data_IF_734671570913
#
_entry.id   IF_734671570913
#
_cell.length_a   1.000
_cell.length_b   1.000
_cell.length_c   1.000
_cell.angle_alpha   90.00
_cell.angle_beta   90.00
_cell.angle_gamma   90.00
#
_symmetry.space_group_name_H-M   'P 1'
#
loop_
_entity.id
_entity.type
_entity.pdbx_description
1 polymer ?
#
# COMPACT_ATOMS: atom_id res chain seq x y z
N UNK A 1 -25.63 -18.52 17.68
CA UNK A 1 -24.27 -18.47 18.51
C UNK A 1 -24.96 -16.91 19.49
N UNK A 2 -24.50 -16.38 20.46
CA UNK A 2 -24.53 -14.97 20.94
C UNK A 2 -24.08 -14.62 20.26
N UNK A 3 -24.45 -12.87 19.46
CA UNK A 3 -23.67 -12.10 18.80
C UNK A 3 -22.56 -12.13 20.19
N UNK A 4 -20.95 -11.49 19.52
CA UNK A 4 -19.81 -11.15 20.20
C UNK A 4 -20.14 -9.61 20.53
N UNK A 5 -20.13 -9.38 21.67
CA UNK A 5 -19.78 -8.10 21.91
C UNK A 5 -18.56 -7.96 21.26
N UNK A 6 -18.48 -6.33 20.53
CA UNK A 6 -17.58 -6.02 19.77
C UNK A 6 -16.62 -5.36 20.71
N UNK A 7 -15.38 -5.55 20.54
CA UNK A 7 -14.03 -5.27 21.40
C UNK A 7 -13.33 -3.94 20.75
N UNK A 8 -13.84 -2.86 21.79
CA UNK A 8 -13.19 -1.52 21.42
C UNK A 8 -12.52 -1.37 21.94
N UNK A 9 -11.69 -0.53 21.49
CA UNK A 9 -10.20 0.14 21.75
C UNK A 9 -10.22 1.35 22.08
N UNK A 10 -9.21 2.28 22.76
CA UNK A 10 -9.21 3.39 22.24
C UNK A 10 -7.54 3.56 22.34
N UNK A 11 -7.20 4.85 21.62
CA UNK A 11 -5.20 5.13 21.33
C UNK A 11 -5.15 6.09 22.26
N UNK A 12 -3.30 6.34 22.48
CA UNK A 12 -3.15 7.29 23.13
C UNK A 12 -1.91 8.11 22.28
N UNK A 13 -1.58 8.97 22.32
CA UNK A 13 -0.85 9.45 21.14
C UNK A 13 0.39 9.73 21.81
N UNK A 14 1.33 8.38 21.80
CA UNK A 14 2.47 8.64 21.77
C UNK A 14 3.45 9.18 21.36
N UNK A 15 3.37 9.43 20.30
CA UNK A 15 3.93 10.94 19.48
C UNK A 15 3.63 11.58 18.22
N UNK A 16 3.71 12.28 17.48
CA UNK A 16 2.79 13.00 16.37
C UNK A 16 4.59 13.32 15.27
N UNK A 17 4.31 13.04 14.26
CA UNK A 17 5.07 13.47 13.45
C UNK A 17 4.74 14.12 11.96
N UNK A 18 5.85 15.15 11.27
CA UNK A 18 5.07 15.51 10.37
C UNK A 18 4.63 14.98 8.73
N UNK A 19 3.43 15.22 8.25
CA UNK A 19 3.44 14.67 7.34
C UNK A 19 3.12 15.60 6.19
N UNK A 20 3.22 14.37 4.98
CA UNK A 20 3.01 15.61 3.85
C UNK A 20 1.34 15.90 3.59
N UNK A 21 0.85 17.13 3.37
CA UNK A 21 -0.59 17.11 3.82
C UNK A 21 -0.85 17.39 2.59
N UNK A 22 -0.53 17.36 1.34
CA UNK A 22 -0.48 17.15 -0.25
C UNK A 22 -1.06 15.64 -0.28
N UNK A 23 -0.50 14.69 0.63
CA UNK A 23 -0.19 13.36 -0.03
C UNK A 23 -1.60 12.75 0.42
N UNK A 24 -2.15 12.29 -0.68
CA UNK A 24 -3.52 11.53 -0.98
C UNK A 24 -2.97 10.01 -0.43
N UNK A 25 -2.89 10.00 1.03
CA UNK A 25 -2.16 8.54 1.44
C UNK A 25 -3.19 7.33 1.37
N UNK A 26 -3.12 6.19 0.53
CA UNK A 26 -3.87 5.06 0.49
C UNK A 26 -3.09 3.88 0.82
N UNK A 27 -1.40 3.83 0.82
CA UNK A 27 -1.61 2.76 1.41
C UNK A 27 0.21 3.04 2.37
N UNK A 28 0.12 2.15 3.15
CA UNK A 28 1.98 2.42 4.54
C UNK A 28 2.08 1.19 4.59
N UNK A 29 3.87 0.90 4.70
CA UNK A 29 4.33 0.01 5.32
C UNK A 29 5.56 0.01 5.45
N UNK A 30 6.17 -0.48 6.84
CA UNK A 30 7.51 0.00 7.14
C UNK A 30 8.47 -1.70 6.40
N UNK A 31 9.70 -0.88 6.34
CA UNK A 31 10.46 -1.79 5.91
C UNK A 31 11.32 -2.31 7.31
N UNK A 32 12.06 -3.50 6.51
CA UNK A 32 12.77 -4.08 8.08
C UNK A 32 13.82 -3.54 8.85
N UNK A 33 14.44 -1.69 8.32
CA UNK A 33 15.47 -0.92 8.56
C UNK A 33 14.63 -0.10 9.27
N UNK A 34 13.18 -0.23 9.09
CA UNK A 34 12.60 0.65 10.13
C UNK A 34 12.18 2.22 9.11
N UNK A 35 12.33 2.27 7.64
CA UNK A 35 12.00 3.06 6.40
C UNK A 35 10.50 3.09 6.35
N UNK A 36 9.65 4.36 6.31
CA UNK A 36 8.31 3.95 5.82
C UNK A 36 8.60 4.28 4.58
N UNK A 37 7.67 3.48 3.79
CA UNK A 37 7.14 3.78 2.84
C UNK A 37 5.53 3.66 2.82
N UNK A 38 5.12 5.27 1.50
CA UNK A 38 3.57 5.33 1.27
C UNK A 38 3.21 5.25 -0.05
N UNK A 39 2.20 5.16 -0.23
CA UNK A 39 0.99 5.36 -1.76
C UNK A 39 0.52 6.76 -1.85
N UNK A 40 0.45 7.38 -2.48
CA UNK A 40 0.25 8.56 -3.01
C UNK A 40 -1.26 8.05 -3.69
N UNK A 41 -2.52 8.51 -4.06
CA UNK A 41 -3.74 8.46 -4.67
C UNK A 41 -3.23 9.89 -5.81
N UNK A 42 -4.63 9.77 -6.48
CA UNK A 42 -5.10 10.33 -7.25
C UNK A 42 -4.61 10.67 -8.85
N UNK A 43 -5.58 10.25 -9.72
CA UNK A 43 -4.79 10.23 -11.34
C UNK A 43 -4.16 11.57 -11.56
N UNK A 44 -2.76 11.26 -12.60
CA UNK A 44 -2.19 12.09 -12.78
C UNK A 44 -0.88 12.75 -11.79
N UNK A 45 -1.08 12.09 -10.20
CA UNK A 45 -0.40 12.40 -8.47
C UNK A 45 0.27 11.48 -8.26
N UNK A 46 -0.50 10.36 -8.51
CA UNK A 46 -0.50 8.75 -7.67
C UNK A 46 1.42 8.83 -7.50
N UNK A 47 2.10 7.78 -6.71
CA UNK A 47 3.10 7.63 -6.80
C UNK A 47 3.38 6.87 -5.70
N UNK A 48 4.72 5.77 -5.65
CA UNK A 48 4.89 5.59 -4.02
C UNK A 48 6.01 6.02 -3.78
N UNK A 49 6.38 6.74 -2.15
CA UNK A 49 7.51 7.46 -1.55
C UNK A 49 7.96 6.96 -0.80
N UNK A 50 9.29 7.26 -0.34
CA UNK A 50 10.28 6.76 0.85
C UNK A 50 10.46 7.53 1.31
N UNK A 51 9.48 8.33 2.96
CA UNK A 51 9.66 8.84 3.79
C UNK A 51 10.52 9.01 4.60
N UNK A 52 10.59 10.44 4.92
CA UNK A 52 11.83 11.12 6.21
C UNK A 52 10.80 11.20 7.52
N UNK A 53 10.57 10.25 7.99
CA UNK A 53 10.33 10.00 9.86
C UNK A 53 9.80 11.60 10.52
N UNK A 54 11.33 12.14 10.04
CA UNK A 54 11.45 13.40 11.08
C UNK A 54 10.90 14.20 10.25
N UNK A 55 11.16 14.59 9.15
CA UNK A 55 10.36 16.01 8.54
C UNK A 55 9.30 15.47 7.42
N UNK A 56 8.57 14.70 7.59
CA UNK A 56 7.39 14.18 6.89
C UNK A 56 7.68 14.64 5.24
N UNK A 57 8.89 14.12 5.07
CA UNK A 57 9.48 15.40 3.34
C UNK A 57 9.81 13.47 2.84
N UNK A 58 9.87 13.60 1.50
CA UNK A 58 9.93 12.68 0.37
C UNK A 58 11.61 12.51 0.41
N UNK A 59 12.28 11.42 1.13
CA UNK A 59 13.70 10.72 0.18
C UNK A 59 13.65 10.66 -1.06
N UNK A 60 12.91 9.20 -1.57
CA UNK A 60 12.75 9.21 -2.81
C UNK A 60 11.10 8.96 -3.17
N UNK A 61 10.83 9.37 -4.45
CA UNK A 61 10.06 8.78 -4.95
C UNK A 61 9.31 8.46 -6.47
N UNK A 62 8.46 7.48 -7.03
CA UNK A 62 8.43 7.13 -8.29
C UNK A 62 6.71 7.01 -8.63
N UNK A 63 7.14 8.29 -9.49
CA UNK A 63 5.21 8.52 -9.69
C UNK A 63 4.74 7.39 -11.01
N UNK A 64 3.52 7.24 -10.84
CA UNK A 64 2.55 5.99 -11.36
C UNK A 64 2.66 6.45 -12.59
N UNK A 65 1.99 6.03 -13.97
CA UNK A 65 1.35 6.75 -14.77
C UNK A 65 0.03 6.94 -14.60
N UNK A 66 -0.40 8.26 -15.44
CA UNK A 66 -1.37 9.15 -15.32
C UNK A 66 -2.56 8.45 -15.18
N UNK A 67 -2.67 7.69 -15.84
CA UNK A 67 -4.02 6.55 -15.84
C UNK A 67 -4.24 5.32 -14.69
N UNK A 68 -3.09 5.72 -13.67
CA UNK A 68 -3.13 4.66 -12.70
C UNK A 68 -3.82 5.37 -11.65
N UNK A 69 -5.19 5.04 -10.53
CA UNK A 69 -4.93 5.26 -9.27
C UNK A 69 -4.10 4.91 -7.81
N UNK A 70 -3.13 5.23 -7.48
CA UNK A 70 -2.12 4.60 -6.56
C UNK A 70 -2.63 3.76 -5.09
N UNK A 71 -3.00 2.58 -4.79
CA UNK A 71 -3.37 2.30 -3.64
C UNK A 71 -2.86 1.71 -2.78
N UNK A 72 -3.14 1.00 -2.11
CA UNK A 72 -2.65 -0.19 -0.54
C UNK A 72 -1.10 -0.45 -1.20
N UNK A 73 -0.12 -0.55 -0.29
CA UNK A 73 1.63 -1.65 -0.72
C UNK A 73 1.40 -2.09 0.90
N UNK A 74 2.51 -3.39 -0.05
CA UNK A 74 2.79 -4.17 1.24
C UNK A 74 4.56 -4.32 0.73
N UNK A 75 5.52 -4.53 1.01
CA UNK A 75 6.62 -5.23 1.04
C UNK A 75 6.35 -7.14 0.45
N UNK A 76 7.41 -7.48 -0.30
CA UNK A 76 7.52 -9.33 -0.65
C UNK A 76 8.66 -9.10 -0.75
N UNK A 77 9.76 -9.90 0.04
CA UNK A 77 10.91 -10.09 -0.21
C UNK A 77 11.71 -8.83 -0.42
N UNK A 78 12.35 -8.43 -1.73
CA UNK A 78 12.74 -7.39 -1.85
C UNK A 78 12.15 -6.61 -2.81
N UNK A 79 10.68 -6.81 -3.11
CA UNK A 79 9.70 -5.76 -4.03
C UNK A 79 8.92 -4.92 -2.89
N UNK A 80 8.57 -3.65 -3.89
CA UNK A 80 7.33 -2.73 -2.65
C UNK A 80 6.41 -3.00 -4.04
N UNK A 81 4.80 -3.96 -2.97
CA UNK A 81 3.79 -3.66 -4.54
C UNK A 81 2.89 -2.74 -4.21
N UNK A 82 2.24 -2.38 -4.86
CA UNK A 82 1.54 -1.16 -5.04
C UNK A 82 -0.09 -1.88 -5.73
N UNK A 83 -0.91 -1.64 -5.35
CA UNK A 83 -2.52 -1.89 -5.84
C UNK A 83 -2.61 -0.87 -6.87
N UNK A 84 -3.38 -0.81 -7.30
CA UNK A 84 -4.56 0.49 -8.14
C UNK A 84 -5.84 0.34 -8.21
N UNK A 85 -6.35 1.34 -7.91
CA UNK A 85 -8.12 1.56 -7.64
C UNK A 85 -8.69 0.69 -8.80
N UNK A 86 -9.20 1.37 -10.16
CA UNK A 86 -9.24 0.25 -10.68
C UNK A 86 -9.57 -0.56 -12.09
N UNK A 87 -7.85 -0.38 -11.98
CA UNK A 87 -7.19 -0.59 -13.17
C UNK A 87 -6.94 -2.31 -13.14
N UNK A 88 -7.15 -2.57 -12.29
CA UNK A 88 -6.59 -4.15 -11.65
C UNK A 88 -5.42 -4.45 -12.04
N UNK A 89 -4.32 -3.54 -11.76
CA UNK A 89 -2.97 -3.92 -11.95
C UNK A 89 -2.41 -4.05 -10.80
N UNK A 90 -0.94 -4.58 -10.16
CA UNK A 90 -0.32 -4.90 -9.39
C UNK A 90 1.01 -3.88 -9.97
N UNK A 91 1.43 -2.95 -9.28
CA UNK A 91 2.86 -2.58 -9.51
C UNK A 91 4.04 -2.97 -8.91
N UNK A 92 4.70 -3.13 -9.24
CA UNK A 92 6.32 -4.14 -8.52
C UNK A 92 7.48 -2.99 -8.73
N UNK A 93 7.95 -2.22 -7.58
CA UNK A 93 9.17 -1.61 -7.50
C UNK A 93 10.07 -2.49 -7.12
N UNK A 94 11.52 -2.37 -7.34
CA UNK A 94 12.86 -2.43 -6.64
C UNK A 94 12.90 -1.56 -5.25
N UNK A 95 13.62 -2.61 -4.07
CA UNK A 95 14.03 -1.76 -2.97
C UNK A 95 15.65 -1.69 -2.97
N UNK A 96 15.70 -0.54 -2.94
CA UNK A 96 15.08 0.36 -1.73
C UNK A 96 14.91 1.61 -2.82
N UNK A 97 15.47 1.60 -4.08
CA UNK A 97 15.58 2.54 -5.35
C UNK A 97 14.14 3.01 -5.70
N UNK A 98 13.13 1.95 -5.55
CA UNK A 98 11.87 2.37 -6.38
C UNK A 98 11.50 2.16 -7.69
N UNK A 99 12.72 1.45 -8.33
CA UNK A 99 12.46 1.31 -9.38
C UNK A 99 11.36 0.74 -10.16
N UNK A 100 10.25 1.12 -11.05
CA UNK A 100 9.08 0.29 -11.47
C UNK A 100 9.68 -0.91 -12.29
N UNK A 101 9.69 -2.29 -11.39
CA UNK A 101 9.82 -3.84 -12.42
C UNK A 101 9.23 -4.00 -13.26
N UNK A 102 7.70 -4.04 -13.21
CA UNK A 102 7.07 -4.60 -13.58
C UNK A 102 5.42 -4.00 -13.16
N UNK A 103 4.35 -4.25 -14.38
CA UNK A 103 2.96 -4.02 -14.26
C UNK A 103 2.22 -5.36 -14.43
N UNK A 104 1.45 -5.81 -13.54
CA UNK A 104 0.62 -7.20 -13.53
C UNK A 104 -0.49 -6.64 -13.93
N UNK A 105 -1.12 -7.33 -14.67
CA UNK A 105 -2.64 -7.22 -15.08
C UNK A 105 -3.08 -8.29 -13.90
N UNK A 106 -4.07 -8.02 -12.80
CA UNK A 106 -4.78 -8.86 -11.92
C UNK A 106 -6.13 -9.12 -11.59
N UNK A 107 -6.79 -10.36 -10.85
CA UNK A 107 -8.32 -10.31 -11.25
C UNK A 107 -8.70 -10.31 -9.37
N UNK A 108 -8.29 -9.21 -8.44
CA UNK A 108 -8.54 -9.89 -7.40
C UNK A 108 -9.88 -8.78 -7.12
N UNK A 109 -10.68 -9.13 -6.64
CA UNK A 109 -12.01 -8.55 -6.06
C UNK A 109 -12.36 -7.83 -7.13
N UNK A 110 -13.13 -6.66 -7.40
CA UNK A 110 -13.48 -5.58 -8.29
C UNK A 110 -12.56 -4.62 -8.37
N UNK A 111 -11.93 -4.22 -7.29
CA UNK A 111 -10.97 -2.43 -7.28
C UNK A 111 -10.00 -3.13 -5.89
N UNK A 112 -8.63 -2.61 -6.42
CA UNK A 112 -7.59 -2.80 -5.03
C UNK A 112 -7.98 -1.47 -4.19
N UNK A 113 -7.73 -2.09 -2.82
CA UNK A 113 -7.83 -0.84 -1.83
C UNK A 113 -6.78 -0.84 -1.10
N UNK A 114 -6.95 -1.88 0.15
CA UNK A 114 -5.93 -2.00 0.91
C UNK A 114 -4.97 -3.25 0.68
N UNK A 115 -3.69 -3.34 0.86
CA UNK A 115 -2.69 -4.56 0.87
C UNK A 115 -2.11 -4.58 2.62
N UNK A 116 -2.21 -5.99 2.80
CA UNK A 116 -0.91 -6.50 3.76
C UNK A 116 -0.32 -7.64 3.56
N UNK A 117 0.30 -8.24 4.37
CA UNK A 117 0.97 -9.76 4.49
C UNK A 117 1.11 -9.97 5.96
N UNK A 118 1.02 -11.57 5.92
CA UNK A 118 1.13 -12.74 7.35
C UNK A 118 2.73 -13.05 6.95
N UNK A 119 3.34 -12.42 5.54
CA UNK A 119 4.41 -13.75 4.95
C UNK A 119 4.37 -14.95 4.43
N UNK A 120 3.31 -15.19 4.32
CA UNK A 120 2.86 -16.17 3.29
C UNK A 120 1.92 -15.96 2.08
N UNK A 121 0.88 -15.17 2.48
CA UNK A 121 -0.30 -14.56 2.03
C UNK A 121 -0.68 -12.99 1.34
N UNK A 122 -0.79 -12.66 0.48
CA UNK A 122 -1.64 -11.09 0.82
C UNK A 122 -2.73 -10.89 0.82
N UNK A 123 -2.75 -10.46 1.68
CA UNK A 123 -4.68 -9.96 2.18
C UNK A 123 -5.22 -8.47 1.71
N UNK A 124 -5.87 -8.82 0.32
CA UNK A 124 -5.95 -7.54 -0.25
C UNK A 124 -8.06 -7.23 0.00
N UNK A 125 -8.56 -5.92 -0.21
CA UNK A 125 -9.38 -5.33 0.27
C UNK A 125 -10.25 -4.76 -0.96
N UNK A 126 -11.09 -4.55 -1.34
CA UNK A 126 -11.75 -3.98 -2.61
C UNK A 126 -12.89 -3.09 -1.54
N UNK A 127 -13.79 -2.14 -2.11
CA UNK A 127 -15.40 -1.35 -1.64
C UNK A 127 -15.92 -2.15 -0.77
N UNK A 128 -16.13 -4.00 -1.01
CA UNK A 128 -17.04 -4.47 -0.33
C UNK A 128 -16.41 -5.19 1.05
N UNK A 129 -17.21 -5.76 1.49
CA UNK A 129 -17.08 -6.94 3.02
C UNK A 129 -16.03 -7.77 2.59
N UNK A 130 -15.47 -8.41 1.71
CA UNK A 130 -14.67 -9.53 1.34
C UNK A 130 -12.53 -9.16 1.72
N UNK A 131 -12.54 -9.50 2.29
CA UNK A 131 -10.97 -10.04 2.65
C UNK A 131 -10.25 -10.70 1.84
N UNK A 132 -8.82 -10.67 0.70
CA UNK A 132 -8.75 -11.92 -0.53
C UNK A 132 -7.92 -12.26 0.48
N UNK A 133 -7.54 -13.68 -0.02
CA UNK A 133 -6.39 -14.21 0.40
C UNK A 133 -5.65 -14.61 -0.67
N UNK A 134 -4.44 -14.03 -1.63
CA UNK A 134 -3.94 -14.15 -2.56
C UNK A 134 -2.32 -14.40 -2.87
N UNK A 135 -1.91 -15.07 -3.75
CA UNK A 135 -0.49 -15.87 -3.50
C UNK A 135 0.48 -14.66 -4.24
N UNK A 136 1.48 -14.37 -3.49
CA UNK A 136 2.44 -13.23 -3.60
C UNK A 136 2.91 -13.26 -4.59
N UNK A 137 3.01 -14.10 -5.69
CA UNK A 137 3.85 -14.61 -6.96
C UNK A 137 3.02 -14.61 -7.92
N UNK A 138 1.86 -15.34 -8.12
CA UNK A 138 1.25 -14.92 -9.21
C UNK A 138 -0.03 -14.86 -8.88
N UNK A 139 -0.46 -13.53 -7.97
CA UNK A 139 -1.85 -12.56 -7.67
C UNK A 139 -2.97 -13.42 -8.04
N UNK A 140 -3.20 -14.99 -7.40
CA UNK A 140 -4.46 -15.79 -7.28
C UNK A 140 -4.61 -16.15 -6.04
#
# INVERSE_FOLDING_TARGET
PPESVPYVSTFEIVSTMPHDPDAFTQGLTFGPDGTLYESDGLYGHSAVRQVDLATGGTLRKTSNKPHHFGEGIEIVGNRLLQLTWRENVVLEYSLPELNLLREVPVRIGREGWGLATDGKVLYVTDSGSALYHVEPESYR
#
